data_IF_098100621268
#
_entry.id   IF_098100621268
#
_cell.length_a   1.000
_cell.length_b   1.000
_cell.length_c   1.000
_cell.angle_alpha   90.00
_cell.angle_beta   90.00
_cell.angle_gamma   90.00
#
_symmetry.space_group_name_H-M   'P 1'
#
loop_
_entity.id
_entity.type
_entity.pdbx_description
1 polymer ?
#
# COMPACT_ATOMS: atom_id res chain seq x y z
N UNK A 1 23.68 -48.20 45.17
CA UNK A 1 22.66 -46.67 45.24
C UNK A 1 22.99 -46.60 43.20
N UNK A 2 22.30 -46.92 42.56
CA UNK A 2 22.25 -46.27 41.44
C UNK A 2 21.85 -44.66 41.63
N UNK A 3 22.41 -43.65 41.41
CA UNK A 3 21.94 -42.14 40.71
C UNK A 3 21.16 -42.04 39.24
N UNK A 4 19.93 -41.78 39.69
CA UNK A 4 19.12 -41.62 38.32
C UNK A 4 19.21 -40.61 38.08
N UNK A 5 20.38 -39.49 36.96
CA UNK A 5 20.28 -38.42 36.39
C UNK A 5 19.35 -37.92 35.46
N UNK A 6 18.03 -37.80 35.29
CA UNK A 6 17.94 -36.90 34.53
C UNK A 6 18.78 -36.41 33.31
N UNK A 7 18.82 -36.13 32.18
CA UNK A 7 19.10 -35.50 31.63
C UNK A 7 18.07 -35.29 30.08
N UNK A 8 16.99 -34.72 30.72
CA UNK A 8 16.32 -34.09 29.80
C UNK A 8 16.36 -32.35 29.42
N UNK A 9 16.96 -32.28 28.72
CA UNK A 9 17.20 -30.62 28.16
C UNK A 9 18.05 -30.68 27.16
N UNK A 10 18.06 -31.12 25.94
CA UNK A 10 19.04 -30.34 25.35
C UNK A 10 18.20 -30.29 23.73
N UNK A 11 16.58 -30.01 23.32
CA UNK A 11 16.17 -29.81 22.51
C UNK A 11 17.15 -28.06 21.54
N UNK A 12 17.95 -28.94 20.67
CA UNK A 12 18.73 -27.33 20.00
C UNK A 12 17.43 -27.28 19.24
N UNK A 13 16.78 -25.78 19.58
CA UNK A 13 15.92 -25.15 19.02
C UNK A 13 16.90 -24.74 17.49
N UNK A 14 17.22 -25.29 16.45
CA UNK A 14 17.49 -25.36 15.27
C UNK A 14 16.57 -24.41 14.28
N UNK A 15 16.55 -22.94 14.99
CA UNK A 15 15.74 -22.06 13.60
C UNK A 15 16.59 -21.39 13.18
N UNK A 16 16.29 -21.60 11.64
CA UNK A 16 16.92 -21.69 10.22
C UNK A 16 16.36 -20.15 10.13
N UNK A 17 17.04 -19.08 10.63
CA UNK A 17 16.88 -17.75 9.79
C UNK A 17 16.56 -17.80 8.40
N UNK A 18 15.35 -17.70 7.96
CA UNK A 18 15.40 -17.58 6.00
C UNK A 18 15.94 -16.29 5.64
N UNK A 19 17.07 -16.62 4.94
CA UNK A 19 17.62 -15.61 4.74
C UNK A 19 16.47 -14.98 3.42
N UNK A 20 15.96 -13.79 3.71
CA UNK A 20 14.95 -13.51 2.87
C UNK A 20 15.90 -12.85 1.20
N UNK A 21 15.87 -13.65 0.09
CA UNK A 21 16.27 -13.20 -0.70
C UNK A 21 15.90 -12.03 -1.26
N UNK A 22 16.35 -10.59 -1.32
CA UNK A 22 15.99 -9.63 -2.07
C UNK A 22 15.92 -9.64 -3.32
N UNK A 23 15.03 -9.66 -4.37
CA UNK A 23 15.28 -9.39 -5.40
C UNK A 23 15.62 -8.67 -6.16
N UNK A 24 16.77 -7.85 -6.47
CA UNK A 24 17.29 -7.17 -6.83
C UNK A 24 17.06 -6.48 -8.18
N UNK A 25 16.09 -7.43 -9.00
CA UNK A 25 15.37 -7.07 -10.00
C UNK A 25 14.03 -6.93 -10.49
N UNK A 26 14.06 -6.56 -9.17
CA UNK A 26 12.17 -5.59 -8.72
C UNK A 26 12.36 -4.54 -8.63
N UNK A 27 13.65 -2.99 -9.38
CA UNK A 27 13.46 -1.89 -9.06
C UNK A 27 12.48 -1.62 -10.72
N UNK A 28 11.01 -1.36 -10.17
CA UNK A 28 10.04 -1.58 -10.76
C UNK A 28 10.77 0.43 -11.54
N UNK A 29 10.83 0.18 -12.89
CA UNK A 29 11.16 1.70 -13.32
C UNK A 29 9.71 2.91 -13.82
N UNK A 30 9.76 3.72 -12.28
CA UNK A 30 8.84 4.48 -11.85
C UNK A 30 8.54 5.73 -13.00
N UNK A 31 9.91 5.93 -14.20
CA UNK A 31 10.26 7.21 -14.77
C UNK A 31 9.01 6.95 -15.96
N UNK A 32 8.39 6.25 -16.25
CA UNK A 32 6.94 5.78 -17.33
C UNK A 32 5.61 5.46 -16.25
N UNK A 33 5.08 5.50 -15.35
CA UNK A 33 4.54 5.02 -14.71
C UNK A 33 3.71 6.37 -13.57
N UNK A 34 2.26 6.56 -14.06
CA UNK A 34 1.50 7.81 -13.31
C UNK A 34 1.73 7.27 -12.08
N UNK A 35 1.37 8.64 -10.90
CA UNK A 35 1.59 8.42 -9.64
C UNK A 35 0.42 6.87 -9.62
N UNK A 36 0.88 6.60 -8.06
CA UNK A 36 -0.09 5.36 -7.64
C UNK A 36 -0.17 5.89 -6.05
N UNK A 37 -1.56 5.44 -5.51
CA UNK A 37 -2.13 5.95 -4.12
C UNK A 37 -2.21 4.42 -3.91
N UNK A 38 -2.47 4.27 -2.97
CA UNK A 38 -2.21 2.92 -1.59
C UNK A 38 -3.27 3.14 -0.69
N UNK A 39 -4.28 2.68 -0.71
CA UNK A 39 -5.59 2.94 0.06
C UNK A 39 -5.65 1.75 1.01
N UNK A 40 -5.81 1.16 2.02
CA UNK A 40 -5.66 -0.01 2.98
C UNK A 40 -7.41 0.57 3.23
N UNK A 41 -7.86 -0.57 2.81
CA UNK A 41 -9.34 -0.88 3.48
C UNK A 41 -10.01 -0.44 4.73
N UNK A 42 -8.90 -0.85 6.27
CA UNK A 42 -9.10 -0.61 7.50
C UNK A 42 -7.66 0.31 8.13
N UNK A 43 -7.97 0.77 9.24
CA UNK A 43 -6.90 1.61 9.49
C UNK A 43 -7.52 3.09 10.00
N UNK A 44 -6.85 4.23 9.99
CA UNK A 44 -7.14 5.62 10.53
C UNK A 44 -8.48 6.01 9.67
N UNK A 45 -9.32 6.16 10.22
CA UNK A 45 -10.68 6.81 9.49
C UNK A 45 -10.57 7.95 8.45
N UNK A 46 -9.99 8.93 9.35
CA UNK A 46 -9.22 10.30 8.68
C UNK A 46 -8.72 10.25 7.86
N UNK A 47 -7.48 9.99 7.85
CA UNK A 47 -6.69 9.44 6.49
C UNK A 47 -6.69 8.66 5.59
N UNK A 48 -7.60 7.70 5.59
CA UNK A 48 -8.59 6.50 4.47
C UNK A 48 -9.82 7.52 3.91
N UNK A 49 -10.38 8.25 4.48
CA UNK A 49 -11.60 8.97 4.40
C UNK A 49 -10.91 10.13 3.27
N UNK A 50 -9.73 10.66 3.29
CA UNK A 50 -8.96 12.11 2.70
C UNK A 50 -8.89 10.71 1.09
N UNK A 51 -7.93 9.85 0.94
CA UNK A 51 -7.76 9.38 -0.23
C UNK A 51 -8.57 8.53 -0.81
N UNK A 52 -9.76 8.17 0.01
CA UNK A 52 -11.63 7.35 -0.49
C UNK A 52 -11.77 8.53 -1.47
N UNK A 53 -12.17 10.10 -0.92
CA UNK A 53 -12.28 10.82 -1.53
C UNK A 53 -11.88 11.40 -2.66
N UNK A 54 -10.43 11.64 -2.74
CA UNK A 54 -10.15 11.85 -3.80
C UNK A 54 -9.74 10.83 -4.69
N UNK A 55 -9.87 9.44 -4.47
CA UNK A 55 -10.45 8.31 -5.74
C UNK A 55 -11.31 8.79 -6.13
N UNK A 56 -12.93 8.60 -5.46
CA UNK A 56 -13.92 9.05 -6.17
C UNK A 56 -14.25 10.13 -7.13
N UNK A 57 -13.29 11.38 -6.75
CA UNK A 57 -13.32 12.40 -7.42
C UNK A 57 -12.43 11.67 -8.60
N UNK A 58 -11.40 10.68 -9.06
CA UNK A 58 -10.64 10.77 -9.71
C UNK A 58 -10.77 9.13 -10.38
N UNK A 59 -11.61 8.47 -10.26
CA UNK A 59 -12.17 6.96 -10.73
C UNK A 59 -12.05 7.23 -12.57
N UNK A 60 -11.43 6.64 -12.73
CA UNK A 60 -11.54 6.45 -14.48
C UNK A 60 -10.51 7.57 -15.14
N UNK A 61 -9.71 8.21 -14.35
CA UNK A 61 -8.51 9.03 -15.19
C UNK A 61 -7.38 8.43 -15.72
N UNK A 62 -6.63 8.37 -16.72
CA UNK A 62 -5.42 7.73 -17.01
C UNK A 62 -4.11 8.69 -16.13
N UNK A 63 -4.44 9.13 -15.26
CA UNK A 63 -3.22 9.97 -14.79
C UNK A 63 -2.95 9.69 -13.15
N UNK A 64 -3.39 8.94 -12.44
CA UNK A 64 -3.39 8.56 -11.59
C UNK A 64 -3.74 6.80 -10.98
N UNK A 65 -3.65 6.05 -11.01
CA UNK A 65 -3.54 4.79 -10.56
C UNK A 65 -3.80 4.15 -8.87
N UNK A 66 -5.23 3.89 -8.55
CA UNK A 66 -5.19 3.46 -7.18
C UNK A 66 -5.33 2.32 -6.78
N UNK A 67 -4.67 1.64 -5.90
CA UNK A 67 -4.36 0.56 -5.60
C UNK A 67 -4.62 0.35 -4.32
N UNK A 68 -5.81 -0.36 -4.23
CA UNK A 68 -6.92 -0.45 -2.93
C UNK A 68 -5.94 -2.03 -1.95
N UNK A 69 -5.75 -1.98 -1.08
CA UNK A 69 -4.63 -3.38 -0.52
C UNK A 69 -5.69 -3.54 1.04
N UNK A 70 -5.38 -4.21 1.51
CA UNK A 70 -6.21 -5.34 2.72
C UNK A 70 -7.17 -5.24 2.31
N UNK A 71 -8.06 -5.57 1.33
CA UNK A 71 -9.40 -5.42 1.33
C UNK A 71 -9.63 -6.60 1.84
N UNK A 72 -10.34 -6.28 3.17
CA UNK A 72 -11.11 -8.36 3.65
C UNK A 72 -12.62 -8.43 2.45
N UNK A 73 -13.21 -7.73 1.68
CA UNK A 73 -14.01 -8.01 1.28
C UNK A 73 -14.72 -6.90 -0.12
N UNK A 74 -14.35 -7.46 -1.33
CA UNK A 74 -14.48 -6.49 -2.36
C UNK A 74 -16.40 -6.25 -2.25
N UNK A 75 -16.82 -6.95 -1.58
CA UNK A 75 -18.54 -7.06 -1.64
C UNK A 75 -18.30 -5.20 -0.46
N UNK A 76 -17.89 -5.34 0.85
CA UNK A 76 -17.97 -4.46 1.14
C UNK A 76 -17.01 -2.75 0.84
N UNK A 77 -16.04 -2.66 0.21
CA UNK A 77 -15.77 -1.94 -0.57
C UNK A 77 -16.78 -1.57 -1.46
N UNK A 78 -17.34 -2.33 -2.18
CA UNK A 78 -18.46 -1.41 -3.53
C UNK A 78 -19.31 -0.93 -2.45
N UNK A 79 -19.91 -1.51 -1.74
CA UNK A 79 -20.57 -0.59 -0.74
C UNK A 79 -20.67 0.78 -0.54
N UNK A 80 -19.21 0.62 0.25
CA UNK A 80 -18.63 1.85 0.63
C UNK A 80 -18.29 2.74 -0.47
N UNK A 81 -17.66 2.24 -1.30
CA UNK A 81 -17.09 3.38 -2.71
C UNK A 81 -17.63 3.38 -4.00
N UNK A 82 -18.93 2.80 -3.92
CA UNK A 82 -20.01 2.75 -5.29
C UNK A 82 -19.73 0.87 -5.70
N UNK A 83 -20.76 0.63 -6.36
CA UNK A 83 -20.64 -0.63 -6.88
C UNK A 83 -20.28 -0.57 -8.40
N UNK A 84 -19.50 0.17 -9.10
CA UNK A 84 -18.44 0.53 -10.01
C UNK A 84 -17.32 0.74 -9.74
N UNK A 85 -17.39 0.81 -8.60
CA UNK A 85 -15.78 1.21 -7.99
C UNK A 85 -14.47 0.54 -8.66
N UNK A 86 -15.18 -1.37 -8.94
CA UNK A 86 -14.00 -1.71 -9.37
C UNK A 86 -13.76 -1.85 -10.77
N UNK A 87 -14.74 -1.71 -11.32
CA UNK A 87 -15.13 -1.52 -13.05
C UNK A 87 -14.28 -0.59 -13.46
N UNK A 88 -13.45 0.66 -12.97
CA UNK A 88 -12.94 1.67 -13.62
C UNK A 88 -11.23 1.01 -13.73
N UNK A 89 -10.85 1.29 -14.46
CA UNK A 89 -9.28 0.84 -15.20
C UNK A 89 -7.74 1.01 -14.64
N UNK A 90 -8.19 1.95 -13.77
CA UNK A 90 -7.32 2.72 -13.17
C UNK A 90 -7.53 2.76 -11.15
N UNK A 91 -8.07 1.75 -11.07
CA UNK A 91 -8.41 1.16 -9.66
C UNK A 91 -8.15 -0.50 -9.57
N UNK A 92 -7.17 -0.83 -8.92
CA UNK A 92 -6.87 -2.43 -8.92
C UNK A 92 -7.31 -2.77 -7.14
N UNK A 93 -7.48 -4.06 -6.93
CA UNK A 93 -7.14 -4.86 -5.54
C UNK A 93 -5.28 -5.35 -5.45
N UNK A 94 -5.13 -5.01 -4.94
CA UNK A 94 -3.61 -5.46 -4.37
C UNK A 94 -3.67 -6.58 -3.25
N UNK A 95 -3.39 -7.48 -3.19
CA UNK A 95 -3.22 -8.50 -2.23
C UNK A 95 -1.59 -8.94 -1.25
N UNK A 96 -1.64 -8.70 -0.36
CA UNK A 96 -0.25 -8.53 0.21
C UNK A 96 -0.12 -7.39 0.92
N UNK A 97 1.45 -7.59 1.92
CA UNK A 97 2.07 -6.44 1.97
C UNK A 97 3.17 -5.91 0.96
N UNK A 98 2.90 -4.30 0.98
CA UNK A 98 3.76 -4.04 -0.41
C UNK A 98 4.89 -2.81 0.56
N UNK A 99 5.30 -2.82 1.90
CA UNK A 99 5.97 -1.88 2.15
C UNK A 99 7.44 -1.96 2.17
N UNK A 100 7.60 -3.19 2.07
CA UNK A 100 9.40 -3.72 1.92
C UNK A 100 9.62 -2.91 0.30
N UNK A 101 8.46 -3.48 -1.08
CA UNK A 101 8.76 -2.57 -2.14
C UNK A 101 8.77 -1.36 -2.32
N UNK A 102 8.47 -0.69 -1.08
CA UNK A 102 8.63 1.31 -1.53
C UNK A 102 9.11 1.47 -0.33
N UNK A 103 9.76 1.13 0.48
CA UNK A 103 10.52 1.50 1.70
C UNK A 103 10.21 2.44 2.80
N UNK A 104 8.81 2.08 2.76
CA UNK A 104 7.93 2.49 3.85
C UNK A 104 8.00 1.44 4.91
N UNK A 105 7.94 2.23 6.16
CA UNK A 105 7.60 1.40 7.34
C UNK A 105 5.88 1.58 7.59
N UNK A 106 4.76 1.15 7.76
CA UNK A 106 4.09 0.59 8.09
C UNK A 106 2.83 1.84 8.29
N UNK A 107 3.05 2.49 7.64
CA UNK A 107 2.15 3.64 7.41
C UNK A 107 1.04 3.51 5.95
N UNK A 108 -0.01 3.72 5.76
CA UNK A 108 -0.77 4.15 4.69
C UNK A 108 -1.79 5.21 5.20
N UNK A 109 -2.86 6.07 4.26
CA UNK A 109 -2.49 5.62 3.09
C UNK A 109 -1.42 6.51 2.08
N UNK A 110 -0.43 5.95 1.22
CA UNK A 110 0.57 6.83 0.74
C UNK A 110 0.33 6.52 -0.92
N UNK A 111 1.22 8.02 -1.46
CA UNK A 111 1.52 8.11 -2.94
C UNK A 111 3.37 7.73 -3.30
N UNK A 112 2.92 7.28 -4.06
CA UNK A 112 3.75 6.43 -4.83
C UNK A 112 3.77 7.46 -6.18
N UNK A 113 4.78 8.33 -6.51
CA UNK A 113 5.30 9.55 -7.60
C UNK A 113 5.95 8.30 -8.49
N UNK A 114 6.19 8.96 -10.39
CA UNK A 114 7.06 8.35 -11.24
C UNK A 114 8.31 8.88 -10.71
N UNK A 115 8.56 9.83 -9.94
CA UNK A 115 9.89 9.96 -9.69
C UNK A 115 11.05 8.84 -8.68
N UNK A 116 9.90 7.82 -8.14
CA UNK A 116 10.20 7.13 -6.92
C UNK A 116 9.88 7.64 -4.92
N UNK A 117 9.77 9.17 -5.57
CA UNK A 117 9.34 10.19 -4.43
C UNK A 117 7.89 9.48 -3.67
N UNK A 118 8.02 9.19 -2.03
CA UNK A 118 6.88 8.63 -1.59
C UNK A 118 6.35 9.55 -0.62
N UNK A 119 4.92 10.21 -0.07
CA UNK A 119 4.48 10.90 0.25
C UNK A 119 3.39 10.27 1.02
N UNK A 120 3.40 10.17 2.48
CA UNK A 120 2.43 10.05 3.75
C UNK A 120 0.93 10.98 3.12
N UNK A 121 -0.15 10.50 3.03
CA UNK A 121 -1.45 10.81 3.52
C UNK A 121 -2.13 11.11 4.58
N UNK A 122 -2.02 12.30 5.20
CA UNK A 122 -2.33 11.92 6.86
C UNK A 122 -3.47 12.90 7.39
N UNK A 123 -4.44 12.90 7.55
CA UNK A 123 -4.83 14.32 8.71
C UNK A 123 -4.20 15.15 9.24
N UNK A 124 -2.78 15.57 9.59
CA UNK A 124 -1.98 16.70 10.17
C UNK A 124 -1.02 17.31 8.63
N UNK A 125 -1.40 16.32 7.62
CA UNK A 125 -0.53 16.75 6.15
C UNK A 125 -1.44 16.97 5.03
N UNK A 126 -2.41 17.26 4.77
CA UNK A 126 -3.37 17.32 3.53
C UNK A 126 -2.78 18.10 2.37
N UNK A 127 -1.33 18.65 2.82
CA UNK A 127 -0.78 19.19 1.33
C UNK A 127 -0.12 17.99 1.17
N UNK A 128 0.11 16.56 0.98
CA UNK A 128 0.06 15.67 -0.07
C UNK A 128 -0.49 15.22 -0.52
N UNK A 129 -1.97 15.52 -0.73
CA UNK A 129 -2.99 15.72 -1.69
C UNK A 129 -3.48 16.71 -2.62
N UNK A 130 -2.59 18.22 -1.53
CA UNK A 130 -2.50 19.02 -2.02
C UNK A 130 -1.47 18.86 -3.44
N UNK A 131 -0.44 18.79 -3.13
CA UNK A 131 0.95 18.85 -3.80
C UNK A 131 0.29 17.59 -5.48
N UNK A 132 -0.11 16.46 -4.59
CA UNK A 132 -0.31 15.38 -5.95
C UNK A 132 -1.55 16.17 -7.03
N UNK A 133 -2.15 16.70 -5.85
CA UNK A 133 -3.62 17.58 -7.24
C UNK A 133 -2.76 18.43 -8.31
N UNK A 134 -2.04 19.64 -7.44
CA UNK A 134 -1.45 20.50 -8.07
C UNK A 134 -0.87 19.45 -9.30
N UNK A 135 0.10 18.25 -9.16
CA UNK A 135 1.02 17.91 -10.16
C UNK A 135 -0.02 17.01 -11.27
N UNK A 136 -1.07 16.76 -10.92
CA UNK A 136 -1.52 16.37 -12.08
C UNK A 136 -2.33 17.61 -13.04
N UNK A 137 -3.18 18.50 -12.35
CA UNK A 137 -2.99 19.64 -13.06
C UNK A 137 -2.14 20.38 -14.27
N UNK A 138 -1.03 19.88 -13.58
CA UNK A 138 0.11 20.63 -14.36
C UNK A 138 0.71 19.12 -15.59
N UNK A 139 0.40 18.56 -15.62
CA UNK A 139 0.75 17.06 -16.67
C UNK A 139 -0.21 16.41 -16.38
N UNK A 140 -1.64 16.65 -16.56
CA UNK A 140 -2.73 15.70 -17.68
C UNK A 140 -3.63 16.83 -17.33
N UNK A 141 -4.45 16.52 -18.43
CA UNK A 141 -6.33 16.96 -19.05
C UNK A 141 -6.92 16.44 -18.06
N UNK A 142 -6.77 16.86 -16.78
CA UNK A 142 -7.96 16.86 -15.86
C UNK A 142 -9.43 17.61 -16.35
#
# INVERSE_FOLDING_TARGET
>A
MMKIYLFSMFLILVGCSNPRNIDLNKVEDFSKNEPKIFIPNAGCPGCISLAEEFLLKNKGSNCVSFILVNVLSEKQLKIKLGYDVLDHFNIKVQHGEIFDDYGVSGFYPFIVYSSGEVDEISSVNESSLDKLEEYLKNNCSL
#
